data_IF_063682533140
#
_entry.id   IF_063682533140
#
_cell.length_a   1.000
_cell.length_b   1.000
_cell.length_c   1.000
_cell.angle_alpha   90.00
_cell.angle_beta   90.00
_cell.angle_gamma   90.00
#
_symmetry.space_group_name_H-M   'P 1'
#
loop_
_entity.id
_entity.type
_entity.pdbx_description
1 polymer ?
#
# COMPACT_ATOMS: atom_id res chain seq x y z
N UNK A 1 6.71 15.03 26.29
CA UNK A 1 5.85 14.90 25.74
C UNK A 1 5.62 13.47 25.59
N UNK A 2 5.25 12.60 25.75
CA UNK A 2 4.92 11.08 25.29
C UNK A 2 4.77 11.18 23.30
N UNK A 3 5.29 10.33 22.84
CA UNK A 3 4.70 10.45 21.76
C UNK A 3 3.44 9.65 21.62
N UNK A 4 2.70 10.24 20.63
CA UNK A 4 1.59 9.80 20.67
C UNK A 4 1.59 8.21 19.64
N UNK A 5 0.73 7.35 19.76
CA UNK A 5 0.11 6.40 19.10
C UNK A 5 -0.25 6.49 17.42
N UNK A 6 0.37 5.86 17.00
CA UNK A 6 0.01 5.86 14.98
C UNK A 6 -1.65 5.60 15.33
N UNK A 7 -2.38 6.18 14.08
CA UNK A 7 -3.42 6.25 13.64
C UNK A 7 -3.29 4.61 13.29
N UNK A 8 -4.75 3.87 12.98
CA UNK A 8 -5.32 2.49 12.72
C UNK A 8 -6.66 2.59 12.37
N UNK A 9 -6.79 1.03 11.35
CA UNK A 9 -8.16 1.02 10.70
C UNK A 9 -9.38 1.50 12.19
N UNK A 10 -10.24 2.50 11.83
CA UNK A 10 -11.53 2.67 13.17
C UNK A 10 -12.41 3.15 12.09
N UNK A 11 -13.61 2.93 13.34
CA UNK A 11 -15.01 3.24 12.57
C UNK A 11 -15.25 4.73 13.03
N UNK A 12 -16.51 5.00 12.88
CA UNK A 12 -17.18 6.24 12.96
C UNK A 12 -17.68 6.80 14.38
N UNK A 13 -17.42 5.95 15.30
CA UNK A 13 -17.40 5.76 16.87
C UNK A 13 -16.68 6.19 17.29
N UNK A 14 -15.09 5.69 16.88
CA UNK A 14 -13.77 6.03 17.61
C UNK A 14 -13.07 7.02 16.78
N UNK A 15 -13.44 8.11 15.84
CA UNK A 15 -13.17 9.36 15.44
C UNK A 15 -14.59 10.32 15.38
N UNK A 16 -13.72 11.66 15.56
CA UNK A 16 -14.47 13.08 15.15
C UNK A 16 -13.64 13.47 13.56
N UNK A 17 -14.53 13.43 12.88
CA UNK A 17 -14.03 14.37 11.29
C UNK A 17 -14.41 15.88 11.38
N UNK A 18 -13.66 16.84 11.30
CA UNK A 18 -13.53 18.04 10.85
C UNK A 18 -13.53 18.11 9.47
N UNK A 19 -13.86 19.48 9.22
CA UNK A 19 -13.90 19.59 7.95
C UNK A 19 -12.61 21.37 8.05
N UNK A 20 -11.96 21.44 7.35
CA UNK A 20 -10.68 22.97 7.36
C UNK A 20 -10.21 23.03 6.04
N UNK A 21 -10.98 24.00 5.62
CA UNK A 21 -10.42 24.09 3.90
C UNK A 21 -10.82 22.98 2.91
N UNK A 22 -9.58 22.56 2.60
CA UNK A 22 -9.13 21.42 2.17
C UNK A 22 -9.16 20.32 2.62
N UNK A 23 -8.90 20.23 3.64
CA UNK A 23 -8.40 19.42 4.55
C UNK A 23 -9.54 18.40 5.46
N UNK A 24 -9.49 17.02 5.71
CA UNK A 24 -10.26 16.55 6.80
C UNK A 24 -9.32 15.96 8.09
N UNK A 25 -9.86 17.09 9.22
CA UNK A 25 -9.12 16.61 10.00
C UNK A 25 -9.78 15.40 11.33
N UNK A 26 -9.19 14.40 10.98
CA UNK A 26 -9.22 13.10 11.74
C UNK A 26 -8.84 12.86 13.35
N UNK A 27 -9.50 13.08 14.26
CA UNK A 27 -9.20 13.00 15.87
C UNK A 27 -9.99 11.84 16.44
N UNK A 28 -8.83 11.05 16.80
CA UNK A 28 -9.65 9.68 17.54
C UNK A 28 -10.33 10.01 18.69
N UNK A 29 -10.99 9.32 19.47
CA UNK A 29 -11.51 9.50 20.52
C UNK A 29 -10.58 9.22 21.79
N UNK A 30 -9.64 8.12 21.46
CA UNK A 30 -8.47 8.12 22.31
C UNK A 30 -7.50 9.14 22.11
N UNK A 31 -7.20 10.25 22.89
CA UNK A 31 -6.53 11.31 22.93
C UNK A 31 -4.88 10.96 22.89
N UNK A 32 -5.01 9.28 23.18
CA UNK A 32 -3.09 9.23 23.20
C UNK A 32 -2.62 8.70 21.67
N UNK A 33 -3.68 8.97 20.65
CA UNK A 33 -3.46 8.36 19.33
C UNK A 33 -3.32 10.01 18.41
N UNK A 34 -2.56 9.77 17.47
CA UNK A 34 -2.45 11.41 16.81
C UNK A 34 -3.32 11.36 16.00
N UNK A 35 -3.81 12.59 15.94
CA UNK A 35 -5.17 13.48 15.05
C UNK A 35 -3.97 14.04 13.38
N UNK A 36 -4.88 13.65 12.63
CA UNK A 36 -4.09 13.79 11.18
C UNK A 36 -5.17 14.63 10.62
N UNK A 37 -4.42 15.52 9.88
CA UNK A 37 -4.66 16.49 8.70
C UNK A 37 -4.84 15.84 6.93
N UNK A 38 -6.05 15.29 6.18
CA UNK A 38 -5.62 14.45 5.14
C UNK A 38 -6.18 15.85 4.46
N UNK A 39 -5.59 15.75 3.17
CA UNK A 39 -5.62 16.58 2.14
C UNK A 39 -6.41 15.87 1.72
N UNK A 40 -7.92 16.26 0.83
CA UNK A 40 -9.07 15.86 -0.12
C UNK A 40 -9.02 16.50 -1.22
N UNK A 41 -9.24 18.10 -0.81
CA UNK A 41 -9.47 19.63 -1.73
C UNK A 41 -10.87 19.78 -1.32
N UNK A 42 -10.89 21.22 -1.19
CA UNK A 42 -12.36 21.40 -0.97
C UNK A 42 -13.50 21.06 -1.31
N UNK A 43 -13.66 20.99 -3.02
CA UNK A 43 -14.74 20.84 -3.97
C UNK A 43 -14.83 19.40 -3.59
N UNK A 44 -13.90 18.49 -3.39
CA UNK A 44 -14.87 16.88 -3.05
C UNK A 44 -15.01 16.87 -1.77
N UNK A 45 -14.14 17.10 -0.53
CA UNK A 45 -14.17 17.79 0.89
C UNK A 45 -15.97 17.79 1.17
N UNK A 46 -16.57 19.16 0.55
CA UNK A 46 -17.84 19.21 0.56
C UNK A 46 -18.58 18.39 0.23
N UNK A 47 -18.24 17.54 -0.70
CA UNK A 47 -19.22 16.71 -1.20
C UNK A 47 -19.50 15.35 -0.71
N UNK A 48 -18.25 15.08 0.09
CA UNK A 48 -18.55 13.57 0.87
C UNK A 48 -18.62 13.63 2.40
N UNK A 49 -19.62 12.21 2.56
CA UNK A 49 -20.25 12.33 3.81
C UNK A 49 -18.70 12.19 4.69
N UNK A 50 -19.16 11.57 6.07
CA UNK A 50 -18.49 11.32 7.08
C UNK A 50 -17.61 9.75 7.13
N UNK A 51 -18.88 8.83 6.60
CA UNK A 51 -18.92 7.73 6.22
C UNK A 51 -17.69 7.50 4.72
N UNK A 52 -17.71 8.41 3.97
CA UNK A 52 -16.93 8.08 3.02
C UNK A 52 -15.60 9.01 2.84
N UNK A 53 -15.48 9.84 3.97
CA UNK A 53 -14.00 10.57 4.47
C UNK A 53 -13.57 9.46 5.04
N UNK A 54 -14.03 8.81 6.19
CA UNK A 54 -13.63 7.50 6.88
C UNK A 54 -13.15 6.36 5.91
N UNK A 55 -13.96 5.86 5.49
CA UNK A 55 -13.38 4.86 4.14
C UNK A 55 -12.39 5.33 3.42
N UNK A 56 -11.90 6.31 3.06
CA UNK A 56 -10.83 6.80 2.44
C UNK A 56 -9.95 6.84 3.00
N UNK A 57 -10.03 7.18 4.21
CA UNK A 57 -8.74 7.13 5.46
C UNK A 57 -8.66 5.95 5.51
N UNK A 58 -9.17 4.87 5.77
CA UNK A 58 -9.34 3.61 6.23
C UNK A 58 -8.59 2.63 5.37
N UNK A 59 -8.84 3.06 4.06
CA UNK A 59 -8.32 2.38 2.66
C UNK A 59 -6.78 2.69 2.89
N UNK A 60 -6.55 4.26 2.92
CA UNK A 60 -4.71 4.78 3.24
C UNK A 60 -4.30 4.36 4.48
N UNK A 61 -4.96 3.67 5.46
CA UNK A 61 -4.25 2.73 6.51
C UNK A 61 -4.34 1.65 6.27
N UNK A 62 -5.02 1.13 5.37
CA UNK A 62 -4.74 -0.59 5.47
C UNK A 62 -3.34 -0.75 4.36
N UNK A 63 -3.02 0.66 3.28
CA UNK A 63 -2.02 0.37 1.98
C UNK A 63 -1.42 0.86 3.05
N UNK A 64 -1.00 1.50 4.02
CA UNK A 64 0.38 1.68 5.02
C UNK A 64 0.67 0.89 5.67
N UNK A 65 -0.44 -0.06 6.36
CA UNK A 65 -0.13 -1.45 7.03
C UNK A 65 0.33 -2.02 6.57
N UNK A 66 0.53 -2.34 5.22
CA UNK A 66 0.43 -3.66 3.96
C UNK A 66 1.92 -3.03 3.68
N UNK A 67 2.27 -1.34 3.80
CA UNK A 67 3.68 -0.68 3.41
C UNK A 67 4.23 -0.66 4.37
N UNK A 68 4.28 -0.94 6.09
CA UNK A 68 5.18 -1.01 6.73
C UNK A 68 5.73 -2.76 6.59
N UNK A 69 4.59 -3.77 6.64
CA UNK A 69 5.01 -5.00 6.39
C UNK A 69 6.10 -5.16 5.06
N UNK A 70 5.80 -4.58 3.78
CA UNK A 70 5.77 -5.08 2.87
C UNK A 70 7.52 -4.09 2.20
N UNK A 71 7.78 -3.32 3.04
CA UNK A 71 8.87 -2.24 3.24
C UNK A 71 10.07 -3.27 3.84
N UNK A 72 9.47 -3.87 5.17
CA UNK A 72 10.41 -4.83 5.72
C UNK A 72 10.89 -6.68 5.18
N UNK A 73 10.35 -6.95 4.26
CA UNK A 73 10.40 -8.38 3.69
C UNK A 73 10.99 -8.17 1.96
N UNK A 74 10.88 -7.12 0.98
CA UNK A 74 10.48 -7.30 -0.30
C UNK A 74 12.38 -6.80 -0.19
N UNK A 75 12.69 -5.88 0.93
CA UNK A 75 14.14 -5.70 0.54
C UNK A 75 15.09 -6.80 0.59
N UNK A 76 14.68 -7.53 1.82
CA UNK A 76 15.47 -9.15 1.78
C UNK A 76 15.49 -10.14 0.69
N UNK A 77 14.73 -10.01 -0.36
CA UNK A 77 14.06 -10.67 -1.46
C UNK A 77 15.09 -10.50 -2.82
N UNK A 78 14.97 -9.07 -2.31
CA UNK A 78 15.97 -8.02 -3.99
C UNK A 78 17.76 -8.39 -3.51
N UNK A 79 17.78 -8.07 -2.21
CA UNK A 79 18.97 -7.49 -1.52
C UNK A 79 20.19 -8.91 -1.93
N UNK A 80 19.48 -9.79 -2.21
CA UNK A 80 20.33 -10.96 -2.38
C UNK A 80 20.94 -11.47 -3.86
N UNK A 81 19.62 -11.22 -4.92
CA UNK A 81 19.87 -11.05 -5.89
C UNK A 81 19.52 -10.29 -7.07
N UNK A 82 19.84 -9.98 -8.74
CA UNK A 82 19.79 -9.08 -8.94
C UNK A 82 18.45 -9.37 -9.88
N UNK A 83 17.43 -10.37 -9.24
CA UNK A 83 16.53 -11.72 -10.32
C UNK A 83 15.49 -11.57 -9.44
N UNK A 84 14.67 -11.49 -9.73
CA UNK A 84 12.98 -11.96 -8.91
C UNK A 84 12.40 -12.74 -9.87
N UNK A 85 12.45 -14.35 -9.14
CA UNK A 85 11.74 -15.23 -10.17
C UNK A 85 10.06 -15.10 -9.59
N UNK A 86 9.65 -14.68 -10.31
CA UNK A 86 7.98 -14.90 -9.85
C UNK A 86 7.10 -15.93 -10.97
N UNK A 87 5.67 -15.99 -10.52
CA UNK A 87 5.33 -17.31 -10.99
C UNK A 87 3.70 -16.24 -10.99
N UNK A 88 3.02 -15.56 -12.23
CA UNK A 88 1.72 -15.07 -12.69
C UNK A 88 0.73 -16.09 -12.31
N UNK A 89 -0.34 -15.90 -11.35
CA UNK A 89 -0.55 -16.92 -10.83
C UNK A 89 -2.42 -16.61 -11.47
N UNK A 90 -3.05 -14.88 -11.34
CA UNK A 90 -4.22 -14.82 -11.94
C UNK A 90 -3.95 -13.44 -13.13
N UNK A 91 -4.87 -13.08 -13.11
CA UNK A 91 -5.29 -11.64 -13.98
C UNK A 91 -6.01 -10.98 -12.68
N UNK A 92 -5.51 -9.66 -12.36
CA UNK A 92 -6.10 -9.36 -11.47
C UNK A 92 -7.40 -8.27 -12.12
N UNK A 93 -8.43 -8.77 -11.48
CA UNK A 93 -9.39 -7.73 -11.83
C UNK A 93 -9.45 -6.16 -11.04
N UNK A 94 -8.62 -5.86 -10.11
CA UNK A 94 -8.52 -4.23 -9.24
C UNK A 94 -6.75 -4.63 -9.40
N UNK A 95 -6.23 -3.42 -9.12
CA UNK A 95 -4.72 -3.16 -8.92
C UNK A 95 -4.17 -4.05 -7.29
N UNK A 96 -5.43 -3.87 -6.55
CA UNK A 96 -5.11 -4.68 -4.83
C UNK A 96 -5.13 -5.85 -4.97
N UNK A 97 -5.91 -6.57 -6.12
CA UNK A 97 -5.93 -8.13 -6.08
C UNK A 97 -4.20 -8.62 -6.10
N UNK A 98 -4.55 -9.72 -5.33
CA UNK A 98 -3.33 -10.86 -5.62
C UNK A 98 -2.70 -11.78 -6.79
N UNK A 99 -2.15 -10.95 -7.51
CA UNK A 99 -1.93 -12.23 -8.76
C UNK A 99 -0.45 -12.82 -9.34
N UNK A 100 0.70 -12.57 -8.33
CA UNK A 100 1.60 -12.97 -8.57
C UNK A 100 2.73 -13.21 -7.57
N UNK A 101 3.02 -14.96 -7.50
CA UNK A 101 3.60 -15.06 -6.30
C UNK A 101 5.17 -15.23 -6.48
N UNK A 102 5.86 -15.07 -5.43
CA UNK A 102 7.70 -15.20 -5.33
C UNK A 102 7.75 -15.49 -4.41
N UNK A 103 8.57 -16.71 -3.84
CA UNK A 103 9.34 -16.98 -2.69
C UNK A 103 7.89 -17.21 -1.38
N UNK A 104 7.07 -17.83 -2.10
CA UNK A 104 6.05 -18.22 -0.87
C UNK A 104 5.32 -17.28 -0.58
N UNK A 105 5.19 -15.99 -1.13
CA UNK A 105 3.99 -14.73 -1.15
C UNK A 105 3.39 -14.62 -2.28
N UNK A 106 2.06 -14.13 -1.84
CA UNK A 106 1.35 -13.78 -3.40
C UNK A 106 1.75 -12.15 -3.20
N UNK A 107 1.71 -11.39 -4.09
CA UNK A 107 1.52 -9.61 -4.51
C UNK A 107 0.58 -9.12 -5.48
N UNK A 108 0.47 -8.19 -5.13
CA UNK A 108 -0.34 -7.34 -5.74
C UNK A 108 -0.01 -6.46 -6.89
N UNK A 109 -0.78 -5.56 -7.81
CA UNK A 109 0.30 -5.19 -8.74
C UNK A 109 0.79 -3.67 -8.32
N UNK A 110 -0.15 -2.94 -7.32
CA UNK A 110 0.65 -1.82 -6.37
C UNK A 110 2.09 -2.26 -5.64
N UNK A 111 1.94 -3.72 -5.10
CA UNK A 111 3.27 -3.82 -4.18
C UNK A 111 4.43 -3.90 -5.39
N UNK A 112 3.96 -4.33 -6.42
CA UNK A 112 5.20 -5.10 -7.53
C UNK A 112 5.48 -3.63 -7.74
N UNK A 113 4.65 -2.30 -8.02
CA UNK A 113 4.88 -1.30 -8.68
C UNK A 113 5.67 -0.40 -7.59
N UNK A 114 5.55 -0.47 -6.30
CA UNK A 114 6.45 0.03 -5.17
C UNK A 114 7.53 -0.57 -5.42
N UNK A 115 7.86 -2.05 -5.37
CA UNK A 115 9.14 -2.73 -5.52
C UNK A 115 9.73 -1.96 -6.54
N UNK A 116 9.79 -2.01 -7.73
CA UNK A 116 10.10 -1.23 -8.91
C UNK A 116 10.76 0.23 -8.80
N UNK A 117 9.56 1.05 -7.83
CA UNK A 117 9.86 2.28 -7.37
C UNK A 117 10.72 2.67 -6.98
N UNK A 118 11.45 1.17 -5.97
CA UNK A 118 12.21 1.60 -4.77
C UNK A 118 13.74 1.57 -5.61
N UNK A 119 13.94 1.34 -7.14
CA UNK A 119 14.91 1.55 -8.19
C UNK A 119 14.90 2.78 -8.71
N UNK A 120 14.81 3.48 -8.82
CA UNK A 120 14.83 4.58 -9.77
C UNK A 120 15.78 5.04 -10.50
N UNK A 121 15.90 5.08 -12.07
CA UNK A 121 17.10 5.09 -12.19
C UNK A 121 17.54 3.62 -12.86
N UNK A 122 17.26 2.43 -12.39
CA UNK A 122 17.38 1.69 -13.21
C UNK A 122 16.66 1.03 -14.42
N UNK A 123 17.55 0.15 -15.27
CA UNK A 123 16.97 -0.59 -16.16
C UNK A 123 15.70 -1.71 -15.80
N UNK A 124 14.86 -2.22 -16.15
CA UNK A 124 13.96 -3.20 -15.81
C UNK A 124 14.00 -4.32 -16.53
N UNK A 125 14.42 -5.76 -16.48
CA UNK A 125 14.02 -6.57 -17.69
C UNK A 125 13.28 -7.66 -17.01
N UNK A 126 12.06 -8.01 -17.90
CA UNK A 126 11.07 -8.81 -17.73
C UNK A 126 11.18 -10.01 -18.56
N UNK A 127 11.51 -10.80 -18.37
CA UNK A 127 11.41 -12.50 -19.27
C UNK A 127 10.18 -13.13 -19.02
N UNK A 128 9.37 -13.36 -19.82
CA UNK A 128 8.52 -14.29 -19.93
C UNK A 128 8.85 -16.13 -19.88
N UNK A 129 8.70 -16.68 -19.00
CA UNK A 129 9.67 -18.25 -19.25
C UNK A 129 7.68 -19.31 -19.39
N UNK A 130 7.65 -19.74 -20.51
CA UNK A 130 6.15 -20.81 -20.40
C UNK A 130 6.31 -21.61 -19.20
N UNK A 131 5.68 -22.42 -18.80
CA UNK A 131 5.57 -23.49 -17.61
C UNK A 131 6.47 -24.65 -18.09
N UNK A 132 6.76 -25.11 -19.33
CA UNK A 132 7.41 -26.21 -19.87
C UNK A 132 8.67 -25.82 -20.74
N UNK A 133 8.98 -24.61 -20.81
CA UNK A 133 10.28 -23.80 -21.20
C UNK A 133 11.83 -24.19 -20.59
N UNK A 134 12.86 -24.94 -21.23
CA UNK A 134 14.27 -24.74 -20.88
C UNK A 134 14.43 -23.29 -19.64
N UNK A 135 14.77 -23.06 -18.41
CA UNK A 135 15.07 -22.12 -17.70
C UNK A 135 16.62 -21.69 -17.86
N UNK A 136 16.49 -20.34 -19.15
CA UNK A 136 17.78 -20.57 -19.82
C UNK A 136 18.12 -18.83 -19.28
N UNK A 137 18.14 -18.99 -17.91
CA UNK A 137 18.83 -17.95 -16.53
C UNK A 137 19.89 -18.55 -16.84
N UNK A 138 20.93 -17.76 -17.90
CA UNK A 138 22.55 -18.24 -17.54
C UNK A 138 23.11 -16.53 -17.16
N UNK A 139 24.00 -16.67 -16.57
CA UNK A 139 24.44 -15.37 -15.65
C UNK A 139 24.90 -14.34 -16.54
#
# INVERSE_FOLDING_TARGET
MPRKKRPHVATLEEIRITRDGEYAIIAYTDDSIATTQYHIGADRLARMSDEDILMLWNAGLATKEDDVRSRRDMGSALSRANFLACQVRDTPADPDDPFLLADGRTFTAMELAKLLGSHVGWSVRIELVPPDGPSSLKD
#
